data_IF_647356199491
#
_entry.id   IF_647356199491
#
_cell.length_a   1.000
_cell.length_b   1.000
_cell.length_c   1.000
_cell.angle_alpha   90.00
_cell.angle_beta   90.00
_cell.angle_gamma   90.00
#
_symmetry.space_group_name_H-M   'P 1'
#
loop_
_entity.id
_entity.type
_entity.pdbx_description
1 polymer ?
#
# COMPACT_ATOMS: atom_id res chain seq x y z
N UNK A 1 -3.08 25.02 1.55
CA UNK A 1 -3.51 25.38 2.31
C UNK A 1 -3.61 24.19 3.80
N UNK A 2 -2.77 23.46 3.96
CA UNK A 2 -2.91 22.70 4.63
C UNK A 2 -2.53 23.11 6.47
N UNK A 3 -3.30 23.06 7.20
CA UNK A 3 -2.78 24.08 8.32
C UNK A 3 -2.09 22.69 9.39
N UNK A 4 -1.03 23.04 9.54
CA UNK A 4 -0.22 21.52 10.47
C UNK A 4 -0.76 21.74 12.00
N UNK A 5 -1.83 21.18 12.60
CA UNK A 5 -1.71 21.40 13.69
C UNK A 5 -0.97 20.85 14.71
N UNK A 6 -0.38 21.52 15.45
CA UNK A 6 1.05 21.00 16.12
C UNK A 6 0.51 20.64 17.28
N UNK A 7 0.29 19.46 17.65
CA UNK A 7 -0.11 18.50 18.99
C UNK A 7 1.38 18.62 19.52
N UNK A 8 1.61 18.98 20.84
CA UNK A 8 2.26 19.04 21.69
C UNK A 8 1.81 17.71 22.32
N UNK A 9 2.59 15.96 22.12
CA UNK A 9 2.56 15.09 23.02
C UNK A 9 2.27 15.29 24.48
N UNK A 10 3.45 16.31 24.63
CA UNK A 10 3.58 16.19 26.44
C UNK A 10 2.95 16.63 27.57
N UNK A 11 1.60 17.20 26.69
CA UNK A 11 0.52 18.39 27.90
C UNK A 11 -0.40 17.54 27.22
N UNK A 12 -0.71 15.86 26.81
CA UNK A 12 -1.57 14.99 26.67
C UNK A 12 -2.28 14.19 28.00
N UNK A 13 -2.93 13.69 28.64
CA UNK A 13 -3.36 13.28 29.44
C UNK A 13 -2.56 11.86 29.36
N UNK A 14 -2.86 10.94 29.99
CA UNK A 14 -2.49 9.53 29.88
C UNK A 14 -3.58 8.44 28.93
N UNK A 15 -4.91 8.66 29.34
CA UNK A 15 -5.99 8.51 28.28
C UNK A 15 -5.58 8.82 26.78
N UNK A 16 -5.72 10.03 26.77
CA UNK A 16 -5.33 10.99 25.38
C UNK A 16 -4.01 9.85 24.73
N UNK A 17 -2.98 9.93 25.26
CA UNK A 17 -1.69 9.22 24.70
C UNK A 17 -2.26 8.19 24.42
N UNK A 18 -2.94 6.90 25.17
CA UNK A 18 -3.15 6.00 24.53
C UNK A 18 -4.07 5.72 23.51
N UNK A 19 -4.95 6.59 23.63
CA UNK A 19 -5.81 6.79 22.31
C UNK A 19 -5.45 7.10 20.90
N UNK A 20 -4.33 7.96 21.03
CA UNK A 20 -3.55 8.69 20.28
C UNK A 20 -2.65 7.76 19.58
N UNK A 21 -1.69 6.89 20.39
CA UNK A 21 -0.97 5.98 20.11
C UNK A 21 -1.90 4.71 18.97
N UNK A 22 -2.83 4.50 19.84
CA UNK A 22 -4.05 3.24 18.62
C UNK A 22 -4.35 4.47 17.37
N UNK A 23 -5.00 5.44 17.71
CA UNK A 23 -5.11 6.04 16.01
C UNK A 23 -3.82 6.35 15.19
N UNK A 24 -2.49 6.61 15.88
CA UNK A 24 -1.03 6.16 14.94
C UNK A 24 -1.09 5.26 14.42
N UNK A 25 -1.21 4.07 14.87
CA UNK A 25 -1.28 3.06 14.68
C UNK A 25 -2.17 2.80 13.17
N UNK A 26 -3.74 3.32 13.30
CA UNK A 26 -4.51 2.52 12.45
C UNK A 26 -4.09 3.86 11.05
N UNK A 27 -3.75 4.60 11.61
CA UNK A 27 -3.45 5.95 10.25
C UNK A 27 -2.12 5.66 9.25
N UNK A 28 -1.12 4.98 9.95
CA UNK A 28 -0.12 3.96 9.45
C UNK A 28 -0.46 3.12 9.02
N UNK A 29 -1.30 2.28 9.17
CA UNK A 29 -1.80 0.99 8.56
C UNK A 29 -2.66 1.21 7.59
N UNK A 30 -3.14 2.28 7.17
CA UNK A 30 -4.17 3.11 6.27
C UNK A 30 -2.99 3.63 5.04
N UNK A 31 -1.82 4.36 5.69
CA UNK A 31 -1.12 5.00 4.56
C UNK A 31 -0.36 3.73 4.10
N UNK A 32 0.21 2.61 4.80
CA UNK A 32 1.18 1.30 4.18
C UNK A 32 0.31 0.92 3.20
N UNK A 33 -1.52 0.65 3.52
CA UNK A 33 -2.26 0.33 2.11
C UNK A 33 -2.54 1.07 1.20
N UNK A 34 -2.68 2.62 1.10
CA UNK A 34 -2.36 3.52 0.41
C UNK A 34 -1.20 3.88 -0.41
N UNK A 35 0.29 3.42 -0.01
CA UNK A 35 1.42 3.42 -0.83
C UNK A 35 1.53 2.13 -1.83
N UNK A 36 1.08 1.07 -0.95
CA UNK A 36 0.78 -0.32 -1.95
C UNK A 36 -0.15 0.29 -3.14
N UNK A 37 -1.52 0.73 -3.07
CA UNK A 37 -2.24 0.70 -4.02
C UNK A 37 -1.63 1.79 -5.24
N UNK A 38 -1.10 2.83 -4.69
CA UNK A 38 -0.20 3.68 -5.77
C UNK A 38 1.37 3.04 -6.21
N UNK A 39 1.89 1.95 -5.87
CA UNK A 39 2.98 1.17 -6.21
C UNK A 39 2.30 0.25 -7.38
N UNK A 40 1.29 -0.36 -7.01
CA UNK A 40 0.95 -1.39 -7.58
C UNK A 40 0.04 -0.67 -9.09
N UNK A 41 -1.06 0.16 -9.34
CA UNK A 41 -0.98 1.01 -9.58
C UNK A 41 -0.08 1.36 -10.86
N UNK A 42 1.23 1.93 -10.41
CA UNK A 42 2.14 2.36 -11.36
C UNK A 42 2.73 1.15 -12.13
N UNK A 43 3.03 0.32 -11.22
CA UNK A 43 3.48 -1.13 -11.72
C UNK A 43 2.62 -1.45 -12.96
N UNK A 44 1.38 -2.23 -12.27
CA UNK A 44 -0.09 -2.83 -13.68
C UNK A 44 -0.11 -1.70 -14.53
N UNK A 45 -0.48 -0.25 -14.36
CA UNK A 45 -0.01 0.49 -15.59
C UNK A 45 0.84 0.39 -16.75
N UNK A 46 2.07 0.53 -16.24
CA UNK A 46 3.49 0.16 -16.90
C UNK A 46 3.00 -0.69 -17.85
N UNK A 47 2.95 -1.80 -17.10
CA UNK A 47 3.00 -3.21 -17.71
C UNK A 47 1.87 -3.58 -18.57
N UNK A 48 0.37 -3.21 -18.45
CA UNK A 48 -1.02 -3.37 -19.01
C UNK A 48 -1.57 -2.79 -19.98
N UNK A 49 -0.78 -1.43 -19.87
CA UNK A 49 -2.08 0.30 -20.32
C UNK A 49 -0.79 0.38 -21.42
N UNK A 50 -0.12 -0.63 -22.26
CA UNK A 50 1.01 0.24 -23.52
C UNK A 50 -0.10 0.38 -24.77
N UNK A 51 -0.99 0.72 -25.09
CA UNK A 51 -2.11 1.19 -26.25
C UNK A 51 -1.99 2.33 -25.92
N UNK A 52 -3.09 3.11 -27.05
CA UNK A 52 -3.23 3.89 -27.32
C UNK A 52 -4.52 4.35 -26.71
N UNK A 53 -4.88 4.94 -25.49
CA UNK A 53 -5.66 5.77 -24.81
C UNK A 53 -6.58 6.37 -25.12
N UNK A 54 -7.86 5.43 -25.90
CA UNK A 54 -9.03 5.94 -26.84
C UNK A 54 -9.80 5.87 -26.03
N UNK A 55 -9.90 5.70 -25.00
CA UNK A 55 -11.53 5.40 -24.05
C UNK A 55 -11.30 5.62 -22.56
N UNK A 56 -12.37 6.20 -21.98
CA UNK A 56 -12.46 6.12 -20.72
C UNK A 56 -12.54 5.19 -20.03
N UNK A 57 -12.71 3.69 -20.70
CA UNK A 57 -12.42 2.94 -19.34
C UNK A 57 -11.39 1.61 -20.18
N UNK A 58 -10.98 0.82 -19.49
CA UNK A 58 -9.79 -0.35 -19.77
C UNK A 58 -10.54 -1.21 -20.66
N UNK A 59 -9.38 -1.57 -21.83
CA UNK A 59 -10.36 -2.47 -22.36
C UNK A 59 -10.31 -4.30 -21.90
N UNK A 60 -11.01 -5.14 -22.43
CA UNK A 60 -10.95 -6.33 -22.16
C UNK A 60 -9.67 -6.93 -21.41
N UNK A 61 -8.44 -6.40 -22.56
CA UNK A 61 -7.31 -7.23 -21.90
C UNK A 61 -6.54 -6.98 -20.91
N UNK A 62 -6.48 -5.60 -21.51
CA UNK A 62 -6.13 -4.30 -20.42
C UNK A 62 -6.81 -4.75 -18.54
N UNK A 63 -8.09 -4.63 -18.83
CA UNK A 63 -8.48 -5.02 -17.38
C UNK A 63 -7.77 -6.63 -16.79
N UNK A 64 -7.93 -7.55 -17.81
CA UNK A 64 -7.48 -9.04 -17.25
C UNK A 64 -6.11 -8.96 -16.75
N UNK A 65 -5.12 -8.04 -17.59
CA UNK A 65 -3.93 -7.77 -17.87
C UNK A 65 -3.60 -7.54 -16.01
N UNK A 66 -4.14 -5.91 -15.73
CA UNK A 66 -4.47 -5.26 -14.53
C UNK A 66 -4.76 -6.56 -13.56
N UNK A 67 -5.64 -7.03 -13.43
CA UNK A 67 -6.05 -8.12 -12.51
C UNK A 67 -5.35 -9.22 -11.52
N UNK A 68 -4.22 -9.78 -13.43
CA UNK A 68 -3.25 -10.84 -12.88
C UNK A 68 -1.46 -10.07 -12.64
N UNK A 69 -1.21 -8.74 -13.05
CA UNK A 69 -0.61 -7.85 -12.40
C UNK A 69 -0.23 -7.95 -11.08
N UNK A 70 -1.72 -7.57 -10.53
CA UNK A 70 -2.01 -7.08 -9.00
C UNK A 70 -1.40 -9.07 -8.09
N UNK A 71 -2.05 -9.75 -8.96
CA UNK A 71 -2.42 -11.05 -8.12
C UNK A 71 -1.07 -11.59 -7.78
N UNK A 72 -0.31 -11.57 -9.07
CA UNK A 72 1.17 -12.06 -9.38
C UNK A 72 2.29 -11.12 -8.63
N UNK A 73 2.18 -10.10 -8.38
CA UNK A 73 3.13 -9.58 -7.59
C UNK A 73 2.30 -10.25 -6.47
N UNK A 74 1.17 -9.92 -5.72
CA UNK A 74 1.25 -10.33 -4.34
C UNK A 74 1.75 -11.60 -4.05
N UNK A 75 1.44 -12.57 -4.84
CA UNK A 75 1.93 -13.64 -4.86
C UNK A 75 4.06 -14.00 -4.86
N UNK A 76 4.37 -13.27 -5.69
CA UNK A 76 5.59 -12.84 -5.47
C UNK A 76 6.17 -12.73 -4.52
N UNK A 77 5.31 -11.28 -3.94
CA UNK A 77 5.50 -10.10 -2.40
C UNK A 77 5.60 -11.29 -1.19
N UNK A 78 4.66 -12.12 -1.25
CA UNK A 78 4.47 -13.84 -0.05
C UNK A 78 5.72 -14.16 -0.25
N UNK A 79 5.80 -14.94 -1.68
CA UNK A 79 7.17 -15.79 -1.79
C UNK A 79 8.11 -15.47 -1.33
N UNK A 80 8.46 -13.89 -1.53
CA UNK A 80 9.80 -13.63 -0.99
C UNK A 80 10.41 -13.59 0.40
N UNK A 81 9.02 -12.52 1.16
CA UNK A 81 8.53 -12.57 2.52
C UNK A 81 9.17 -13.93 3.19
N UNK A 82 7.95 -14.90 2.90
CA UNK A 82 8.30 -16.72 3.07
C UNK A 82 9.71 -17.52 3.34
N UNK A 83 10.30 -16.69 1.50
CA UNK A 83 11.71 -17.06 1.76
C UNK A 83 12.81 -16.28 2.71
N UNK A 84 12.34 -15.23 3.06
CA UNK A 84 13.43 -14.17 4.28
C UNK A 84 13.24 -15.13 5.57
N UNK A 85 11.97 -15.22 5.63
CA UNK A 85 11.49 -16.15 7.03
C UNK A 85 12.48 -17.30 6.99
N UNK A 86 12.13 -17.71 5.89
CA UNK A 86 13.21 -19.54 6.19
C UNK A 86 14.26 -19.29 6.72
N UNK A 87 15.15 -18.44 5.79
CA UNK A 87 16.48 -18.05 6.08
C UNK A 87 16.75 -17.35 7.46
N UNK A 88 15.85 -16.31 8.06
CA UNK A 88 15.95 -15.96 9.31
C UNK A 88 16.02 -17.25 10.31
N UNK A 89 15.08 -18.23 10.65
CA UNK A 89 14.73 -19.51 11.45
C UNK A 89 16.01 -19.98 10.71
N UNK A 90 16.64 -20.34 9.94
CA UNK A 90 18.14 -21.14 9.84
C UNK A 90 19.21 -20.79 10.73
N UNK A 91 19.01 -19.78 11.47
CA UNK A 91 20.33 -19.35 11.90
C UNK A 91 19.70 -19.61 13.27
#
# INVERSE_FOLDING_TARGET
MEQQVQIDPSKLSPADKQDLQQILSNEQQKIQVHQTVHHLTNVCWTKCIQGKIGRNTLEKNELSCAQNCVNRWMDANLAVISHLESLRGSQ
#
